data_IF_694461637860
#
_entry.id   IF_694461637860
#
_cell.length_a   1.000
_cell.length_b   1.000
_cell.length_c   1.000
_cell.angle_alpha   90.00
_cell.angle_beta   90.00
_cell.angle_gamma   90.00
#
_symmetry.space_group_name_H-M   'P 1'
#
loop_
_entity.id
_entity.type
_entity.pdbx_description
1 polymer ?
#
# COMPACT_ATOMS: atom_id res chain seq x y z
N UNK A 1 -2.59 -19.19 -14.61
CA UNK A 1 -2.43 -20.42 -15.76
C UNK A 1 -1.32 -21.43 -14.98
N UNK A 2 -1.80 -23.09 -15.30
CA UNK A 2 -0.93 -23.63 -14.94
C UNK A 2 -0.08 -24.49 -16.06
N UNK A 3 1.01 -24.67 -16.05
CA UNK A 3 1.83 -24.63 -17.50
C UNK A 3 1.47 -25.74 -17.74
N UNK A 4 1.20 -25.50 -19.23
CA UNK A 4 0.26 -26.83 -19.91
C UNK A 4 -0.82 -27.69 -19.86
N UNK A 5 -1.55 -26.58 -19.23
CA UNK A 5 -3.31 -27.01 -19.25
C UNK A 5 -3.95 -25.41 -20.08
N UNK A 6 -4.76 -25.66 -20.73
CA UNK A 6 -5.57 -24.77 -21.31
C UNK A 6 -6.47 -24.40 -20.06
N UNK A 7 -7.51 -25.21 -19.56
CA UNK A 7 -8.50 -25.42 -18.42
C UNK A 7 -7.64 -25.68 -17.18
N UNK A 8 -8.12 -25.44 -16.13
CA UNK A 8 -8.02 -25.85 -14.68
C UNK A 8 -9.16 -26.26 -13.39
N UNK A 9 -9.27 -27.72 -12.92
CA UNK A 9 -10.58 -27.74 -12.03
C UNK A 9 -10.48 -26.91 -10.90
N UNK A 10 -11.15 -26.53 -10.01
CA UNK A 10 -11.59 -26.12 -8.95
C UNK A 10 -10.72 -26.60 -7.83
N UNK A 11 -10.42 -27.99 -8.20
CA UNK A 11 -9.48 -28.49 -6.93
C UNK A 11 -7.36 -27.81 -7.14
N UNK A 12 -7.36 -27.56 -8.52
CA UNK A 12 -6.09 -27.28 -8.95
C UNK A 12 -6.18 -25.89 -8.90
N UNK A 13 -6.88 -24.84 -8.98
CA UNK A 13 -7.06 -23.76 -8.30
C UNK A 13 -7.13 -23.24 -6.81
N UNK A 14 -7.89 -24.20 -6.18
CA UNK A 14 -7.94 -24.11 -4.88
C UNK A 14 -6.41 -24.24 -4.14
N UNK A 15 -5.87 -25.97 -4.46
CA UNK A 15 -4.67 -26.06 -3.94
C UNK A 15 -3.40 -25.59 -5.00
N UNK A 16 -3.29 -24.93 -5.93
CA UNK A 16 -2.06 -24.42 -6.53
C UNK A 16 -2.67 -23.16 -6.55
N UNK A 17 -3.11 -22.44 -7.12
CA UNK A 17 -3.17 -20.74 -7.83
C UNK A 17 -3.41 -20.27 -6.52
N UNK A 18 -4.48 -20.52 -5.97
CA UNK A 18 -4.60 -19.69 -4.51
C UNK A 18 -4.12 -19.54 -3.84
N UNK A 19 -3.40 -20.39 -3.01
CA UNK A 19 -1.92 -20.00 -2.08
C UNK A 19 -0.69 -19.28 -3.35
N UNK A 20 -0.88 -19.59 -4.13
CA UNK A 20 -0.22 -18.78 -4.62
C UNK A 20 -0.43 -16.97 -5.10
N UNK A 21 -1.61 -16.92 -5.55
CA UNK A 21 -2.56 -15.50 -5.52
C UNK A 21 -2.29 -14.99 -3.68
N UNK A 22 -2.72 -15.95 -2.80
CA UNK A 22 -2.72 -15.22 -1.28
C UNK A 22 -1.04 -15.08 -1.15
N UNK A 23 0.06 -15.66 -1.15
CA UNK A 23 1.43 -15.35 -1.08
C UNK A 23 1.58 -14.45 -1.64
N UNK A 24 1.08 -14.13 -2.93
CA UNK A 24 1.36 -12.88 -3.71
C UNK A 24 0.87 -11.13 -3.20
N UNK A 25 -0.26 -11.54 -2.75
CA UNK A 25 -1.11 -10.12 -2.28
C UNK A 25 -0.52 -9.88 -0.58
N UNK A 26 -0.22 -11.49 0.43
CA UNK A 26 0.98 -10.63 1.25
C UNK A 26 2.05 -10.45 0.98
N UNK A 27 2.67 -10.39 -0.15
CA UNK A 27 4.21 -10.03 -0.40
C UNK A 27 3.76 -8.26 -0.61
N UNK A 28 2.77 -7.80 -1.31
CA UNK A 28 2.43 -7.14 -2.09
C UNK A 28 1.56 -5.85 -0.63
N UNK A 29 1.05 -6.31 0.65
CA UNK A 29 0.40 -5.69 1.19
C UNK A 29 1.85 -5.60 1.99
N UNK A 30 2.72 -6.44 2.51
CA UNK A 30 3.80 -6.28 3.60
C UNK A 30 4.67 -5.40 3.07
N UNK A 31 5.03 -5.43 2.00
CA UNK A 31 6.57 -4.93 1.00
C UNK A 31 6.86 -3.80 0.17
N UNK A 32 5.51 -3.66 -0.64
CA UNK A 32 5.51 -2.67 -1.55
C UNK A 32 4.32 -1.50 -1.68
N UNK A 33 2.82 -2.59 -0.46
CA UNK A 33 1.97 -1.18 -0.22
C UNK A 33 2.39 -0.12 0.13
N UNK A 34 3.39 -0.60 1.63
CA UNK A 34 3.61 0.70 2.39
C UNK A 34 4.76 1.49 2.11
N UNK A 35 5.48 1.03 0.69
CA UNK A 35 6.43 1.78 0.22
C UNK A 35 6.09 2.99 -1.01
N UNK A 36 4.95 2.47 -1.74
CA UNK A 36 4.01 3.24 -2.66
C UNK A 36 3.35 4.37 -1.68
N UNK A 37 2.62 3.98 -0.75
CA UNK A 37 1.36 4.88 0.04
C UNK A 37 2.50 6.22 0.60
N UNK A 38 3.92 5.71 0.89
CA UNK A 38 4.98 6.30 1.73
C UNK A 38 5.43 7.47 0.45
N UNK A 39 5.96 6.52 -0.66
CA UNK A 39 6.30 7.94 -2.05
C UNK A 39 4.76 8.59 -2.15
N UNK A 40 3.81 7.91 -2.58
CA UNK A 40 2.57 8.94 -3.00
C UNK A 40 2.46 10.32 -2.16
N UNK A 41 2.58 9.86 -0.88
CA UNK A 41 2.49 11.17 0.05
C UNK A 41 3.99 12.22 0.42
N UNK A 42 4.99 11.49 0.10
CA UNK A 42 5.99 12.22 0.09
C UNK A 42 6.02 13.10 -1.43
N UNK A 43 5.61 12.70 -2.22
CA UNK A 43 5.79 13.23 -3.73
C UNK A 43 4.47 14.13 -3.91
N UNK A 44 3.27 14.33 -3.19
CA UNK A 44 2.51 15.05 -3.28
C UNK A 44 2.80 16.24 -2.29
N UNK A 45 3.36 16.12 -0.88
CA UNK A 45 3.20 16.58 -0.41
C UNK A 45 5.45 17.41 -0.30
N UNK A 46 5.86 17.27 -1.61
CA UNK A 46 7.04 17.79 -2.66
C UNK A 46 6.48 18.83 -3.29
N UNK A 47 5.16 18.59 -3.52
CA UNK A 47 4.54 19.41 -5.02
C UNK A 47 3.77 20.29 -4.54
N UNK A 48 3.13 20.39 -3.23
CA UNK A 48 2.24 21.04 -2.80
C UNK A 48 0.38 20.75 -3.50
N UNK A 49 0.53 19.01 -3.59
CA UNK A 49 -0.66 18.72 -4.10
C UNK A 49 -1.31 18.05 -3.43
N UNK A 50 -1.20 18.12 -2.33
CA UNK A 50 -2.39 16.82 -1.44
C UNK A 50 -3.48 17.69 -0.98
N UNK A 51 -4.82 17.38 -1.21
CA UNK A 51 -5.78 17.90 -0.61
C UNK A 51 -6.23 17.87 1.01
N UNK A 52 -6.60 19.12 1.67
CA UNK A 52 -6.84 18.81 2.49
C UNK A 52 -7.72 18.33 3.28
N UNK A 53 -7.63 16.53 2.85
CA UNK A 53 -8.77 15.68 3.47
C UNK A 53 -8.26 14.75 4.48
N UNK A 54 -8.77 13.77 5.42
CA UNK A 54 -8.08 13.13 6.08
C UNK A 54 -7.40 12.20 5.68
N UNK A 55 -5.83 11.51 6.06
CA UNK A 55 -4.72 10.93 5.79
C UNK A 55 -5.55 9.13 5.11
N UNK A 56 -6.62 8.76 5.47
CA UNK A 56 -7.36 7.18 5.24
C UNK A 56 -7.77 7.69 3.63
N UNK A 57 -8.49 8.90 3.00
CA UNK A 57 -8.60 9.39 2.05
C UNK A 57 -7.30 9.34 0.92
N UNK A 58 -6.19 9.86 1.46
CA UNK A 58 -4.96 9.56 0.40
C UNK A 58 -4.39 8.25 0.07
N UNK A 59 -4.70 7.34 1.36
CA UNK A 59 -4.28 5.99 1.47
C UNK A 59 -4.93 5.57 0.61
N UNK A 60 -6.14 5.23 0.80
CA UNK A 60 -7.51 4.46 -0.26
C UNK A 60 -6.79 4.66 -2.27
N UNK A 61 -6.92 6.13 -2.01
CA UNK A 61 -6.15 6.84 -3.38
C UNK A 61 -4.94 6.06 -4.05
N UNK A 62 -4.11 5.85 -3.04
CA UNK A 62 -2.91 5.21 -3.47
C UNK A 62 -3.29 3.48 -3.65
N UNK A 63 -4.22 3.09 -2.57
CA UNK A 63 -4.28 1.53 -2.83
C UNK A 63 -5.11 1.43 -3.85
N UNK A 64 -6.09 1.95 -4.51
CA UNK A 64 -6.64 1.54 -5.26
C UNK A 64 -6.25 1.30 -6.41
N UNK A 65 -5.20 1.86 -6.85
CA UNK A 65 -3.88 0.90 -8.00
C UNK A 65 -3.85 -0.14 -8.00
N UNK A 66 -3.76 -1.05 -6.76
CA UNK A 66 -3.43 -2.05 -6.40
C UNK A 66 -4.43 -3.67 -6.38
N UNK A 67 -5.37 -2.40 -6.66
CA UNK A 67 -6.65 -3.81 -6.23
C UNK A 67 -6.96 -4.89 -5.14
N UNK A 68 -6.26 -4.41 -4.47
CA UNK A 68 -5.75 -5.20 -3.01
C UNK A 68 -6.41 -4.71 -1.70
N UNK A 69 -6.91 -5.79 -1.19
CA UNK A 69 -8.31 -5.54 0.11
C UNK A 69 -7.08 -5.59 1.13
N UNK A 70 -6.37 -4.58 2.06
CA UNK A 70 -5.69 -5.15 2.75
C UNK A 70 -7.05 -3.51 3.94
N UNK A 71 -6.01 -4.26 5.68
CA UNK A 71 -6.45 -3.26 6.61
C UNK A 71 -5.32 -2.39 6.58
N UNK A 72 -5.58 -1.17 6.22
CA UNK A 72 -4.76 0.20 6.75
C UNK A 72 -4.35 0.39 7.76
N UNK A 73 -4.42 -0.05 8.82
CA UNK A 73 -4.01 -0.21 10.28
C UNK A 73 -3.25 -0.89 10.82
N UNK A 74 -2.99 -1.88 9.73
CA UNK A 74 -1.99 -2.68 9.92
C UNK A 74 -0.42 -2.29 9.05
N UNK A 75 -0.84 -1.54 7.90
CA UNK A 75 0.05 -0.72 6.90
C UNK A 75 0.81 0.49 7.70
N UNK A 76 0.07 1.30 8.88
CA UNK A 76 0.68 2.31 9.35
C UNK A 76 1.78 2.58 9.75
N UNK A 77 2.15 1.47 10.75
CA UNK A 77 3.55 1.65 10.88
C UNK A 77 4.55 1.27 10.02
N UNK A 78 4.61 0.52 9.27
CA UNK A 78 5.49 0.38 8.02
C UNK A 78 5.32 1.77 7.21
N UNK A 79 4.47 2.23 6.59
CA UNK A 79 4.11 3.80 6.15
C UNK A 79 4.91 5.35 6.55
N UNK A 80 5.02 4.86 8.43
CA UNK A 80 5.26 6.00 9.01
C UNK A 80 6.76 5.86 9.23
N UNK A 81 7.26 4.60 9.20
CA UNK A 81 8.94 3.84 8.96
C UNK A 81 9.59 4.70 7.90
N UNK A 82 8.81 4.04 6.72
CA UNK A 82 9.39 4.84 5.66
C UNK A 82 9.50 6.31 4.96
N UNK A 83 8.45 6.09 5.42
CA UNK A 83 8.46 8.16 5.18
C UNK A 83 9.80 9.06 5.91
N UNK A 84 10.00 8.26 7.27
CA UNK A 84 11.12 8.97 8.19
C UNK A 84 12.30 8.56 7.66
N UNK A 85 12.70 6.82 7.21
CA UNK A 85 13.81 6.83 6.55
C UNK A 85 14.38 7.31 5.43
N UNK A 86 13.39 7.29 4.48
CA UNK A 86 13.57 7.34 2.91
C UNK A 86 13.31 9.20 2.62
N UNK A 87 12.46 9.47 3.56
CA UNK A 87 11.81 10.90 2.84
C UNK A 87 11.68 11.80 3.87
N UNK A 88 12.75 11.72 4.85
CA UNK A 88 12.72 12.62 6.29
C UNK A 88 11.20 13.33 6.36
N UNK A 89 10.24 12.64 6.65
CA UNK A 89 9.01 13.15 6.71
C UNK A 89 8.19 12.49 7.88
N UNK A 90 7.22 13.11 8.49
CA UNK A 90 6.53 12.27 9.40
C UNK A 90 5.21 12.90 9.32
N UNK A 91 4.34 12.10 9.65
CA UNK A 91 2.76 12.23 9.85
C UNK A 91 2.31 13.25 11.21
N UNK A 92 2.09 14.43 11.13
CA UNK A 92 1.76 15.51 12.60
C UNK A 92 0.62 15.48 13.22
N UNK A 93 -0.64 15.11 11.69
CA UNK A 93 -2.17 15.16 11.70
C UNK A 93 -2.39 14.18 10.70
N UNK A 94 -3.38 13.44 11.45
CA UNK A 94 -4.22 12.70 10.32
C UNK A 94 -5.15 13.22 9.67
N UNK A 95 -6.44 14.49 10.54
CA UNK A 95 -7.25 15.16 9.82
C UNK A 95 -7.31 16.70 9.86
N UNK A 96 -7.07 17.44 9.06
CA UNK A 96 -6.56 17.09 7.58
C UNK A 96 -5.36 16.67 7.83
N UNK A 97 -4.36 15.53 7.08
CA UNK A 97 -3.48 15.36 6.84
C UNK A 97 -2.63 16.33 6.80
N UNK A 98 -1.52 16.23 7.87
CA UNK A 98 -0.24 16.87 7.85
C UNK A 98 1.02 16.27 8.27
N UNK A 99 1.81 16.56 6.87
CA UNK A 99 3.45 16.10 7.16
C UNK A 99 3.92 17.06 7.50
N UNK A 100 5.11 16.77 8.42
CA UNK A 100 6.41 17.65 8.57
C UNK A 100 7.79 16.65 8.47
N UNK A 101 8.55 17.96 8.15
CA UNK A 101 9.85 17.26 7.76
C UNK A 101 10.59 17.00 9.32
N UNK A 102 11.34 15.83 9.73
CA UNK A 102 12.47 15.50 10.40
C UNK A 102 13.57 15.76 10.36
N UNK A 103 14.24 16.78 11.63
CA UNK A 103 15.53 17.49 11.10
C UNK A 103 16.22 15.85 12.11
#
# INVERSE_FOLDING_TARGET
MIKGKEDITDKEFEEILLPFYNNYNEYLIKFVIPDAIAFYLANGYSRNCLSDCPLINHINSALDIFNVRCNVDELMSEIDLVLKIKYNLKIAKNNPLKLIEVL
#
